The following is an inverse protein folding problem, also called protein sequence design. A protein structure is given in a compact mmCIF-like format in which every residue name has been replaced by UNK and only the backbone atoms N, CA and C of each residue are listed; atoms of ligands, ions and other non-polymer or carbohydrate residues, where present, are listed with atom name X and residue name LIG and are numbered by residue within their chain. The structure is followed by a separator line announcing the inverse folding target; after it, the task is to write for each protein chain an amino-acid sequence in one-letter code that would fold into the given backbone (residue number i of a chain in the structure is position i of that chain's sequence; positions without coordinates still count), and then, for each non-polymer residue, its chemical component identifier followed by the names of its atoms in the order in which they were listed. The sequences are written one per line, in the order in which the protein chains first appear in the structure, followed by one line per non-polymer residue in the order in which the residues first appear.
data_IF_647678318894
#
_entry.id   IF_647678318894
#
_cell.length_a   1.000
_cell.length_b   1.000
_cell.length_c   1.000
_cell.angle_alpha   90.00
_cell.angle_beta   90.00
_cell.angle_gamma   90.00
#
_symmetry.space_group_name_H-M   'P 1'
#
loop_
_entity.id
_entity.type
_entity.pdbx_description
1 polymer ?
#
# COMPACT_ATOMS: atom_id res chain seq x y z
N UNK A 1 13.28 12.20 3.86
CA UNK A 1 12.75 11.97 5.43
C UNK A 1 13.56 11.43 5.95
N UNK A 2 13.64 11.83 7.52
CA UNK A 2 14.42 11.21 8.49
C UNK A 2 13.35 9.99 9.02
N UNK A 3 13.83 8.59 9.28
CA UNK A 3 12.86 8.20 9.90
C UNK A 3 12.40 8.40 11.75
N UNK A 4 13.03 9.40 12.09
CA UNK A 4 12.41 9.81 13.60
C UNK A 4 11.04 11.22 12.70
N UNK A 5 11.30 11.81 11.84
CA UNK A 5 9.76 12.46 10.88
C UNK A 5 8.86 11.57 10.50
N UNK A 6 9.23 10.31 9.39
CA UNK A 6 7.96 9.16 9.53
C UNK A 6 7.52 8.80 10.80
N UNK A 7 8.24 8.58 11.98
CA UNK A 7 7.31 7.90 12.89
C UNK A 7 6.57 9.15 13.57
N UNK A 8 6.77 10.47 13.68
CA UNK A 8 6.20 11.46 14.01
C UNK A 8 4.64 11.68 13.38
N UNK A 9 5.09 11.54 12.20
CA UNK A 9 4.07 12.10 11.17
C UNK A 9 2.78 10.94 11.18
N UNK A 10 2.89 9.61 11.31
CA UNK A 10 2.56 8.33 10.88
C UNK A 10 2.00 8.68 12.35
N UNK A 11 2.22 8.61 13.57
CA UNK A 11 1.43 8.68 15.02
C UNK A 11 0.80 9.96 14.64
N UNK A 12 0.56 10.98 14.26
CA UNK A 12 -0.13 12.09 14.16
C UNK A 12 -1.34 11.81 13.28
N UNK A 13 -1.46 10.55 12.64
CA UNK A 13 -2.56 10.03 11.54
C UNK A 13 -1.86 10.05 9.93
N UNK A 14 -1.21 10.90 9.97
CA UNK A 14 -0.53 10.57 8.49
C UNK A 14 -0.24 9.41 7.69
N UNK A 15 -1.06 9.60 6.87
CA UNK A 15 -0.67 8.14 5.42
C UNK A 15 -0.51 8.41 4.19
N UNK A 16 -0.27 7.73 3.43
CA UNK A 16 -0.06 8.04 2.31
C UNK A 16 -1.16 7.98 1.66
N UNK A 17 -1.31 9.13 0.70
CA UNK A 17 -2.41 9.70 -0.74
C UNK A 17 -2.34 7.94 -1.31
N UNK A 18 -3.48 8.20 -1.83
CA UNK A 18 -3.73 7.37 -3.05
C UNK A 18 -3.04 7.20 -4.50
N UNK A 19 -2.06 6.42 -4.55
CA UNK A 19 -1.47 6.38 -6.13
C UNK A 19 -1.89 6.67 -7.18
N UNK A 20 -2.52 7.39 -8.71
CA UNK A 20 -3.18 7.75 -9.42
C UNK A 20 -3.42 6.20 -10.25
N UNK A 21 -2.20 5.78 -10.15
CA UNK A 21 -2.66 3.98 -10.59
C UNK A 21 -3.02 3.27 -10.26
N UNK A 22 -3.49 3.16 -8.67
CA UNK A 22 -4.49 2.37 -8.17
C UNK A 22 -5.82 3.02 -7.84
N UNK A 23 -6.84 1.94 -8.32
CA UNK A 23 -8.05 1.81 -7.91
C UNK A 23 -8.68 2.53 -6.69
N UNK A 24 -9.71 3.04 -6.05
CA UNK A 24 -10.08 3.30 -4.97
C UNK A 24 -10.64 2.35 -4.13
N UNK A 25 -11.34 1.27 -4.76
CA UNK A 25 -11.29 -0.21 -3.81
C UNK A 25 -10.15 -0.89 -3.33
N UNK A 26 -9.09 -0.87 -3.99
CA UNK A 26 -7.44 -1.29 -3.69
C UNK A 26 -7.17 -0.57 -2.45
N UNK A 27 -7.10 0.63 -2.59
CA UNK A 27 -6.75 1.69 -1.61
C UNK A 27 -7.45 1.99 -0.69
N UNK A 28 -8.75 1.72 -0.60
CA UNK A 28 -9.27 1.51 1.13
C UNK A 28 -8.97 0.12 1.25
N UNK A 29 -8.70 -1.17 0.66
CA UNK A 29 -8.42 -2.44 1.64
C UNK A 29 -7.03 -1.89 2.29
N UNK A 30 -5.90 -1.09 1.33
CA UNK A 30 -4.79 -0.95 2.54
C UNK A 30 -4.59 0.03 3.15
N UNK A 31 -5.44 1.17 3.27
CA UNK A 31 -6.11 2.14 4.25
C UNK A 31 -5.95 1.31 5.62
N UNK A 32 -7.23 0.26 5.79
CA UNK A 32 -7.61 -0.37 6.62
C UNK A 32 -6.64 -1.23 7.15
N UNK A 33 -5.82 -1.30 6.57
CA UNK A 33 -4.26 -2.12 7.27
C UNK A 33 -3.54 -1.04 8.09
N UNK A 34 -3.73 0.11 7.82
CA UNK A 34 -3.17 1.22 8.49
C UNK A 34 -3.59 1.79 9.57
N UNK A 35 -5.00 1.42 10.33
CA UNK A 35 -5.71 2.16 11.05
C UNK A 35 -5.12 2.62 12.24
N UNK A 36 -5.37 3.50 12.78
CA UNK A 36 -4.79 4.11 14.24
C UNK A 36 -4.50 2.88 15.27
N UNK A 37 -5.80 2.56 15.38
CA UNK A 37 -6.35 1.53 16.54
C UNK A 37 -6.11 0.44 15.99
N UNK A 38 -5.23 -0.44 16.64
CA UNK A 38 -4.87 -1.73 16.34
C UNK A 38 -5.84 -2.54 16.24
N UNK A 39 -6.86 -2.44 17.04
CA UNK A 39 -8.21 -3.69 17.19
C UNK A 39 -8.87 -3.01 16.21
N UNK A 40 -8.61 -2.35 14.92
CA UNK A 40 -9.79 -2.22 14.15
C UNK A 40 -8.96 -2.11 12.80
N UNK A 41 -7.63 -2.58 13.00
CA UNK A 41 -6.70 -3.52 11.55
C UNK A 41 -7.73 -4.65 11.12
N UNK A 42 -7.59 -4.73 9.95
CA UNK A 42 -8.40 -6.02 9.39
C UNK A 42 -7.09 -7.35 9.79
N UNK A 43 -7.83 -8.39 10.13
CA UNK A 43 -7.44 -9.56 10.27
C UNK A 43 -6.69 -10.14 8.48
N UNK A 44 -5.61 -10.68 8.24
CA UNK A 44 -5.77 -11.71 7.15
C UNK A 44 -6.46 -12.40 6.66
N UNK A 45 -6.61 -12.86 7.38
CA UNK A 45 -8.55 -13.61 7.10
C UNK A 45 -9.18 -12.42 6.14
N UNK A 46 -9.94 -11.46 6.83
CA UNK A 46 -10.46 -10.34 6.25
C UNK A 46 -10.01 -9.49 5.00
N UNK A 47 -8.67 -9.08 5.12
CA UNK A 47 -7.75 -8.98 3.83
C UNK A 47 -8.04 -9.82 2.75
N UNK A 48 -7.66 -11.64 2.80
CA UNK A 48 -7.97 -12.16 2.11
C UNK A 48 -9.59 -11.96 1.25
N UNK A 49 -10.44 -12.05 2.19
CA UNK A 49 -12.24 -11.66 1.71
C UNK A 49 -11.93 -10.41 1.24
N UNK A 50 -11.65 -9.38 1.37
CA UNK A 50 -11.83 -8.10 0.57
C UNK A 50 -11.22 -8.01 -1.13
N UNK A 51 -10.03 -8.90 -1.01
CA UNK A 51 -9.17 -8.40 -2.35
C UNK A 51 -9.92 -9.99 -2.98
N UNK A 52 -10.61 -10.94 -2.55
CA UNK A 52 -11.06 -11.90 -3.43
C UNK A 52 -12.82 -11.11 -4.19
N UNK A 53 -13.13 -10.35 -3.27
CA UNK A 53 -14.45 -9.90 -3.74
C UNK A 53 -14.25 -8.49 -4.83
N UNK A 54 -13.03 -7.84 -4.47
CA UNK A 54 -12.83 -7.22 -5.37
C UNK A 54 -12.06 -7.63 -6.70
N UNK A 55 -11.65 -8.88 -6.65
CA UNK A 55 -11.35 -9.66 -7.86
C UNK A 55 -12.23 -10.18 -8.61
N UNK A 56 -13.63 -10.25 -7.64
CA UNK A 56 -14.65 -10.62 -8.35
C UNK A 56 -15.73 -9.45 -9.10
N UNK A 57 -15.15 -8.47 -8.28
CA UNK A 57 -16.45 -7.23 -8.88
C UNK A 57 -15.82 -6.50 -9.61
N UNK A 58 -14.65 -6.50 -10.39
CA UNK A 58 -13.92 -5.42 -11.04
C UNK A 58 -13.56 -5.31 -12.43
N UNK A 59 -14.32 -6.10 -13.35
CA UNK A 59 -13.52 -6.43 -14.59
C UNK A 59 -13.17 -5.22 -15.17
N UNK A 60 -12.78 -4.34 -14.52
CA UNK A 60 -11.49 -3.29 -15.58
C UNK A 60 -10.31 -3.31 -15.08
N UNK A 61 -10.24 -3.93 -13.94
CA UNK A 61 -8.85 -4.38 -13.04
C UNK A 61 -9.12 -3.50 -11.92
N UNK A 62 -7.73 -3.61 -10.80
CA UNK A 62 -7.44 -2.53 -9.76
C UNK A 62 -6.54 -2.00 -9.87
N UNK A 63 -5.41 -2.01 -10.77
CA UNK A 63 -4.36 -1.08 -10.66
C UNK A 63 -4.57 -1.15 -12.28
N UNK A 64 -3.76 0.68 -12.59
CA UNK A 64 -3.70 0.72 -14.11
C UNK A 64 -2.41 0.40 -14.47
N UNK A 65 -2.32 -0.55 -14.89
CA UNK A 65 -0.76 -0.96 -16.06
C UNK A 65 -0.57 0.01 -16.92
N UNK A 66 -1.11 0.65 -17.44
CA UNK A 66 -0.78 1.53 -18.57
C UNK A 66 0.02 2.72 -17.83
N UNK A 67 -0.69 3.70 -17.13
CA UNK A 67 -0.23 4.31 -16.15
C UNK A 67 0.75 3.92 -15.17
N UNK A 68 1.04 2.96 -15.23
CA UNK A 68 2.28 2.44 -13.86
C UNK A 68 3.63 3.27 -13.92
N UNK A 69 3.61 3.78 -12.71
CA UNK A 69 4.69 4.57 -12.86
C UNK A 69 6.22 3.93 -12.33
N UNK A 70 6.78 3.03 -12.87
CA UNK A 70 7.76 2.13 -12.47
C UNK A 70 8.90 2.73 -11.82
N UNK A 71 9.32 3.23 -11.93
CA UNK A 71 10.52 4.13 -11.03
C UNK A 71 10.72 4.36 -10.15
N UNK A 72 8.97 4.48 -9.70
CA UNK A 72 8.49 4.88 -8.20
C UNK A 72 8.72 3.75 -7.24
N UNK A 73 8.64 2.64 -7.27
CA UNK A 73 8.49 1.03 -6.79
C UNK A 73 9.82 0.45 -6.96
N UNK A 74 10.35 0.65 -8.17
CA UNK A 74 11.86 -0.04 -7.86
C UNK A 74 12.79 0.76 -6.81
N UNK A 75 12.81 0.26 -6.21
CA UNK A 75 14.44 0.14 -5.22
C UNK A 75 15.52 -0.21 -5.36
N UNK A 76 15.89 0.13 -6.31
CA UNK A 76 17.62 0.05 -6.58
C UNK A 76 18.16 0.62 -5.97
N UNK A 77 18.60 -0.02 -4.93
CA UNK A 77 19.71 -0.26 -3.62
C UNK A 77 20.07 -1.32 -4.73
N UNK A 78 20.94 -1.05 -5.50
CA UNK A 78 22.31 -2.17 -5.79
C UNK A 78 22.94 -2.31 -4.19
N UNK A 79 22.54 -3.81 -3.81
CA UNK A 79 23.73 -4.01 -2.37
C UNK A 79 24.90 -4.31 -3.34
N UNK A 80 25.95 -3.05 -3.08
CA UNK A 80 27.08 -2.98 -3.67
C UNK A 80 28.15 -3.45 -2.71
N UNK A 81 27.70 -4.53 -1.61
CA UNK A 81 28.61 -5.15 -0.80
C UNK A 81 28.15 -7.16 -0.26
N UNK A 82 28.24 -7.39 -1.26
CA UNK A 82 27.78 -9.02 -1.13
C UNK A 82 29.41 -9.40 -1.72
N UNK A 83 30.12 -8.75 -0.37
CA UNK A 83 31.48 -9.76 -0.12
C UNK A 83 31.29 -11.16 0.14
N UNK A 84 31.87 -11.60 -0.66
CA UNK A 84 31.89 -13.16 -0.26
C UNK A 84 33.08 -13.55 0.82
#
# INVERSE_FOLDING_TARGET
MTAREVMRRVREGYRLERPEHCHQELYRIVTRCWHQDLNQRPSFTEIKEDLQELLENSPTGYIDLENFPESSYYSMHENTEEKL
#
